data_IF_789588184007
#
_entry.id   IF_789588184007
#
_cell.length_a   1.000
_cell.length_b   1.000
_cell.length_c   1.000
_cell.angle_alpha   90.00
_cell.angle_beta   90.00
_cell.angle_gamma   90.00
#
_symmetry.space_group_name_H-M   'P 1'
#
loop_
_entity.id
_entity.type
_entity.pdbx_description
1 polymer ?
#
# COMPACT_ATOMS: atom_id res chain seq x y z
N UNK A 1 -58.16 6.23 24.44
CA UNK A 1 -57.57 7.28 24.04
C UNK A 1 -56.11 6.35 24.46
N UNK A 2 -55.75 5.29 23.59
CA UNK A 2 -53.91 4.68 23.54
C UNK A 2 -53.39 5.52 22.71
N UNK A 3 -51.97 6.20 23.15
CA UNK A 3 -51.07 6.59 22.46
C UNK A 3 -50.37 5.33 22.25
N UNK A 4 -50.09 4.98 20.92
CA UNK A 4 -49.35 3.85 20.36
C UNK A 4 -47.94 5.08 20.33
N UNK A 5 -46.82 4.31 21.36
CA UNK A 5 -45.38 4.49 21.80
C UNK A 5 -44.90 4.25 19.90
N UNK A 6 -44.53 4.85 19.11
CA UNK A 6 -43.88 4.55 17.67
C UNK A 6 -42.28 4.80 17.92
N UNK A 7 -41.77 4.25 18.43
CA UNK A 7 -40.28 4.28 18.47
C UNK A 7 -39.77 2.77 17.43
N UNK A 8 -39.24 3.69 16.33
CA UNK A 8 -38.39 3.31 15.14
C UNK A 8 -37.26 2.28 15.81
N UNK A 9 -36.89 1.50 15.60
CA UNK A 9 -35.73 1.05 16.11
C UNK A 9 -33.94 1.66 15.73
N UNK A 10 -33.08 2.30 16.18
CA UNK A 10 -32.41 2.87 15.72
C UNK A 10 -30.90 1.94 15.40
N UNK A 11 -30.27 1.85 14.04
CA UNK A 11 -29.90 1.06 13.47
C UNK A 11 -29.08 0.53 14.67
N UNK A 12 -28.25 -0.61 14.24
CA UNK A 12 -27.17 -0.93 15.58
C UNK A 12 -26.09 -0.24 15.53
N UNK A 13 -26.27 0.62 17.15
CA UNK A 13 -24.88 1.04 17.67
C UNK A 13 -23.61 -0.24 17.43
N UNK A 14 -23.05 0.65 16.90
CA UNK A 14 -21.30 0.13 16.73
C UNK A 14 -21.02 -0.49 18.44
N UNK A 15 -21.02 -2.03 18.63
CA UNK A 15 -20.41 -2.41 20.16
C UNK A 15 -18.83 -2.09 20.03
N UNK A 16 -18.01 -1.41 20.92
CA UNK A 16 -16.22 -1.40 20.71
C UNK A 16 -16.62 -2.80 21.09
N UNK A 17 -15.13 -3.33 20.64
CA UNK A 17 -15.25 -4.69 21.63
C UNK A 17 -13.74 -3.81 22.19
N UNK A 18 -13.91 -4.32 23.42
CA UNK A 18 -13.25 -3.84 24.86
C UNK A 18 -11.74 -4.79 24.81
N UNK A 19 -10.69 -4.29 24.01
CA UNK A 19 -9.34 -4.52 24.06
C UNK A 19 -8.11 -4.07 24.03
N UNK A 20 -8.39 -2.94 23.71
CA UNK A 20 -7.04 -1.98 23.21
C UNK A 20 -7.45 -0.15 24.04
N UNK A 21 -6.26 0.44 24.16
CA UNK A 21 -6.26 1.55 24.64
C UNK A 21 -7.22 2.80 23.63
N UNK A 22 -7.49 1.87 22.66
CA UNK A 22 -8.42 3.48 21.70
C UNK A 22 -9.94 2.97 21.34
N UNK A 23 -9.89 1.42 21.89
CA UNK A 23 -11.39 0.96 21.50
C UNK A 23 -12.46 1.85 21.29
N UNK A 24 -13.40 1.77 20.60
CA UNK A 24 -14.57 3.11 20.22
C UNK A 24 -14.07 4.32 20.50
N UNK A 25 -13.01 4.49 20.13
CA UNK A 25 -12.46 5.95 19.86
C UNK A 25 -12.43 6.54 19.03
N UNK A 26 -13.33 7.40 18.00
CA UNK A 26 -13.09 8.29 16.76
C UNK A 26 -11.67 9.23 17.30
N UNK A 27 -11.12 8.29 15.88
CA UNK A 27 -9.45 9.51 16.13
C UNK A 27 -9.62 10.49 15.07
N UNK A 28 -10.76 10.34 14.16
CA UNK A 28 -10.47 11.57 13.19
C UNK A 28 -11.49 11.29 11.66
N UNK A 29 -11.05 12.10 10.87
CA UNK A 29 -12.39 12.03 9.50
C UNK A 29 -11.50 11.53 8.37
N UNK A 30 -11.96 10.45 7.52
CA UNK A 30 -11.31 9.94 6.40
C UNK A 30 -12.47 9.62 5.04
N UNK A 31 -11.72 10.04 4.22
CA UNK A 31 -12.34 9.96 2.75
C UNK A 31 -12.03 8.57 1.61
N UNK A 32 -10.73 7.99 2.32
CA UNK A 32 -10.32 6.50 1.72
C UNK A 32 -11.19 5.15 1.95
N UNK A 33 -11.46 5.40 2.94
CA UNK A 33 -11.92 3.79 3.39
C UNK A 33 -13.16 4.30 4.68
N UNK A 34 -13.85 2.97 4.14
CA UNK A 34 -15.30 2.66 5.47
C UNK A 34 -15.24 1.36 5.14
N UNK A 35 -15.35 0.93 6.81
CA UNK A 35 -14.98 -0.23 7.28
C UNK A 35 -16.14 -0.75 7.98
N UNK A 36 -17.00 -1.86 8.00
CA UNK A 36 -18.28 -2.47 8.73
C UNK A 36 -19.48 -1.70 9.01
N UNK A 37 -19.35 -0.59 7.95
CA UNK A 37 -20.86 0.41 8.46
C UNK A 37 -22.35 -0.25 8.15
N UNK A 38 -22.07 -1.32 7.42
CA UNK A 38 -23.29 -2.26 7.03
C UNK A 38 -22.90 -3.91 7.96
N UNK A 39 -21.86 -4.34 8.06
CA UNK A 39 -21.58 -5.30 9.22
C UNK A 39 -20.16 -6.04 8.87
N UNK A 40 -19.84 -6.26 7.74
CA UNK A 40 -18.89 -7.03 7.15
C UNK A 40 -18.36 -6.02 5.93
N UNK A 41 -18.46 -5.25 4.86
CA UNK A 41 -18.63 -4.29 4.13
C UNK A 41 -17.44 -3.75 4.16
N UNK A 42 -16.60 -3.63 3.20
CA UNK A 42 -15.47 -2.54 2.53
C UNK A 42 -15.49 -2.29 1.86
N UNK A 43 -15.14 -0.54 1.98
CA UNK A 43 -15.31 0.41 0.64
C UNK A 43 -13.85 1.51 0.76
N UNK A 44 -12.98 1.43 -0.54
CA UNK A 44 -12.83 2.03 -1.32
C UNK A 44 -12.77 3.12 -2.04
N UNK A 45 -13.01 5.21 -0.94
CA UNK A 45 -13.65 5.76 -1.48
C UNK A 45 -14.82 5.66 -2.09
N UNK A 46 -15.77 4.91 -1.53
CA UNK A 46 -17.14 4.46 -1.78
C UNK A 46 -17.91 3.58 -2.67
N UNK A 47 -16.48 2.82 -3.31
CA UNK A 47 -16.56 1.43 -3.70
C UNK A 47 -16.25 -0.10 -3.42
N UNK A 48 -17.28 -0.60 -3.13
CA UNK A 48 -17.16 -2.25 -2.54
C UNK A 48 -15.90 -3.03 -2.93
N UNK A 49 -15.16 -3.42 -2.12
CA UNK A 49 -13.95 -4.10 -2.25
C UNK A 49 -14.45 -5.58 -3.04
N UNK A 50 -15.75 -5.98 -3.23
CA UNK A 50 -15.85 -7.38 -3.74
C UNK A 50 -15.90 -6.62 -4.81
N UNK A 51 -16.80 -6.18 -5.32
CA UNK A 51 -16.55 -5.18 -6.96
C UNK A 51 -14.65 -4.79 -7.60
N UNK A 52 -14.20 -4.17 -6.12
CA UNK A 52 -12.73 -3.82 -7.14
C UNK A 52 -11.84 -4.84 -7.02
N UNK A 53 -11.59 -5.80 -5.96
CA UNK A 53 -10.96 -6.86 -6.04
C UNK A 53 -10.97 -7.93 -6.91
N UNK A 54 -12.14 -8.01 -7.45
CA UNK A 54 -12.36 -9.01 -8.75
C UNK A 54 -12.56 -8.38 -10.18
N UNK A 55 -12.49 -7.31 -10.77
CA UNK A 55 -12.46 -6.60 -11.58
C UNK A 55 -11.36 -5.44 -11.54
N UNK A 56 -10.79 -5.28 -10.90
CA UNK A 56 -9.72 -4.00 -11.10
C UNK A 56 -7.96 -4.94 -10.82
N UNK A 57 -7.24 -4.13 -11.82
CA UNK A 57 -6.07 -4.36 -11.35
C UNK A 57 -5.59 -3.71 -10.14
N UNK A 58 -4.45 -3.66 -9.42
CA UNK A 58 -3.73 -3.09 -8.28
C UNK A 58 -3.48 -1.66 -8.24
N UNK A 59 -2.85 -1.52 -10.02
CA UNK A 59 -2.25 0.12 -10.02
C UNK A 59 -3.82 0.90 -10.45
N UNK A 60 -5.17 0.36 -10.80
CA UNK A 60 -6.39 0.92 -10.70
C UNK A 60 -6.53 1.66 -9.08
N UNK A 61 -6.24 0.28 -8.21
CA UNK A 61 -6.54 0.62 -6.83
C UNK A 61 -5.50 1.34 -6.15
N UNK A 62 -4.34 1.44 -6.38
CA UNK A 62 -3.21 2.11 -6.18
C UNK A 62 -3.45 3.83 -6.59
N UNK A 63 -4.20 4.51 -7.60
CA UNK A 63 -4.29 5.51 -8.48
C UNK A 63 -5.95 5.96 -8.23
N UNK A 64 -6.59 5.20 -7.64
CA UNK A 64 -7.79 5.57 -6.82
C UNK A 64 -7.59 6.32 -5.16
N UNK A 65 -6.33 4.98 -4.94
CA UNK A 65 -6.28 5.72 -3.00
C UNK A 65 -5.44 7.27 -2.79
N UNK A 66 -4.27 7.33 -4.26
CA UNK A 66 -2.98 8.11 -4.19
C UNK A 66 -3.90 9.33 -5.06
N UNK A 67 -4.06 9.26 -5.63
CA UNK A 67 -4.62 10.40 -6.86
C UNK A 67 -6.13 10.40 -6.90
N UNK A 68 -7.05 9.91 -6.29
CA UNK A 68 -8.25 10.05 -6.04
C UNK A 68 -9.13 9.98 -6.61
N UNK A 69 -9.30 9.22 -7.60
CA UNK A 69 -10.12 8.60 -8.61
C UNK A 69 -9.44 7.16 -9.91
N UNK A 70 -10.25 6.65 -10.16
CA UNK A 70 -10.24 5.35 -10.77
C UNK A 70 -9.81 6.37 -12.08
N UNK A 71 -8.04 5.30 -12.51
CA UNK A 71 -7.90 6.32 -13.97
C UNK A 71 -8.78 5.50 -15.32
N UNK A 72 -9.25 6.72 -16.08
CA UNK A 72 -9.18 6.30 -17.56
C UNK A 72 -7.91 5.26 -18.62
N UNK A 73 -8.69 4.28 -19.36
CA UNK A 73 -7.57 3.93 -20.01
C UNK A 73 -6.41 4.15 -20.30
N UNK A 74 -6.29 5.46 -20.66
CA UNK A 74 -4.99 6.46 -20.95
C UNK A 74 -4.27 6.90 -19.57
N UNK A 75 -4.98 7.57 -18.58
CA UNK A 75 -4.29 7.21 -17.27
C UNK A 75 -3.96 6.50 -16.75
N UNK A 76 -4.11 4.51 -16.86
CA UNK A 76 -4.13 3.77 -16.43
C UNK A 76 -2.79 3.38 -17.10
N UNK A 77 -2.41 3.45 -18.17
CA UNK A 77 -1.50 2.81 -19.15
C UNK A 77 -0.22 3.98 -18.61
N UNK A 78 -0.34 5.25 -19.17
CA UNK A 78 0.83 6.12 -18.23
C UNK A 78 0.88 5.76 -16.64
N UNK A 79 0.23 5.79 -16.07
CA UNK A 79 0.58 5.40 -14.39
C UNK A 79 1.00 3.84 -14.69
N UNK A 80 0.81 3.14 -15.37
CA UNK A 80 2.08 2.20 -15.43
C UNK A 80 3.47 1.78 -15.59
N UNK A 81 3.35 2.97 -16.76
CA UNK A 81 4.76 3.36 -17.29
C UNK A 81 6.02 4.00 -16.02
N UNK A 82 4.79 5.08 -15.57
CA UNK A 82 5.34 5.82 -14.62
C UNK A 82 6.34 4.61 -13.44
N UNK A 83 5.22 4.24 -12.69
CA UNK A 83 5.91 3.05 -12.05
C UNK A 83 6.07 2.01 -12.37
N UNK A 84 6.42 1.43 -13.22
CA UNK A 84 7.77 0.39 -13.96
C UNK A 84 8.91 1.52 -14.07
N UNK A 85 9.29 2.70 -14.02
CA UNK A 85 10.18 3.35 -14.39
C UNK A 85 10.88 3.76 -12.82
N UNK A 86 10.11 3.27 -11.97
CA UNK A 86 9.89 3.84 -10.60
C UNK A 86 11.08 2.31 -9.30
N UNK A 87 11.02 1.66 -9.93
CA UNK A 87 11.25 0.09 -9.81
C UNK A 87 12.75 0.28 -9.25
N UNK A 88 13.50 1.28 -10.15
CA UNK A 88 15.04 0.77 -9.69
C UNK A 88 15.64 1.81 -8.52
N UNK A 89 16.36 1.05 -7.58
CA UNK A 89 16.96 1.28 -6.37
C UNK A 89 18.40 2.19 -7.11
N UNK A 90 18.46 3.58 -5.77
CA UNK A 90 19.55 3.52 -6.13
C UNK A 90 21.08 3.04 -5.74
N UNK A 91 22.13 3.37 -5.71
CA UNK A 91 23.46 2.46 -5.84
C UNK A 91 23.55 2.15 -3.82
N UNK A 92 23.36 3.35 -3.39
CA UNK A 92 23.75 4.00 -1.80
C UNK A 92 22.49 3.01 -0.80
N UNK A 93 21.40 2.71 -1.41
CA UNK A 93 20.32 1.96 -1.14
C UNK A 93 20.58 0.20 -1.25
N UNK A 94 20.91 0.14 -2.69
CA UNK A 94 21.13 -1.58 -2.92
C UNK A 94 23.11 -1.68 -1.69
N UNK A 95 23.57 -0.92 -1.74
CA UNK A 95 24.52 -1.25 -0.81
C UNK A 95 24.39 -1.47 0.73
N UNK A 96 23.54 -0.44 0.90
CA UNK A 96 22.91 -1.10 2.55
C UNK A 96 22.12 -1.84 2.70
N UNK A 97 21.47 -2.37 2.06
CA UNK A 97 20.79 -3.81 1.88
C UNK A 97 21.38 -4.75 1.62
N UNK A 98 22.76 -4.62 0.59
CA UNK A 98 23.95 -5.55 1.57
C UNK A 98 24.36 -5.99 2.43
N UNK A 99 24.70 -4.93 3.02
CA UNK A 99 24.93 -4.86 4.94
C UNK A 99 24.06 -5.62 5.84
N UNK A 100 22.55 -5.76 5.34
CA UNK A 100 21.66 -5.91 6.19
C UNK A 100 21.70 -7.79 5.93
N UNK A 101 22.09 -8.86 6.89
CA UNK A 101 22.30 -10.14 7.10
C UNK A 101 21.29 -10.96 7.16
N UNK A 102 21.30 -12.26 6.25
CA UNK A 102 20.36 -13.10 5.78
C UNK A 102 19.16 -13.36 6.90
N UNK A 103 19.96 -13.30 8.17
CA UNK A 103 19.05 -13.70 9.32
C UNK A 103 18.03 -12.81 9.80
N UNK A 104 18.40 -11.11 9.40
CA UNK A 104 17.13 -10.26 9.58
C UNK A 104 15.69 -10.63 9.29
N UNK A 105 14.95 -10.08 10.16
CA UNK A 105 13.74 -10.13 9.59
C UNK A 105 13.17 -9.51 8.35
N UNK A 106 12.22 -10.10 7.30
CA UNK A 106 12.02 -9.00 5.96
C UNK A 106 11.97 -7.65 6.54
N UNK A 107 10.93 -7.84 7.62
CA UNK A 107 10.23 -6.04 7.99
C UNK A 107 11.21 -5.21 8.45
N UNK A 108 12.59 -5.90 8.81
CA UNK A 108 13.39 -4.86 9.64
C UNK A 108 14.29 -4.38 8.22
N UNK A 109 14.51 -5.32 7.48
CA UNK A 109 14.91 -5.20 6.05
C UNK A 109 14.31 -3.73 5.46
N UNK A 110 13.33 -3.79 5.19
CA UNK A 110 12.36 -2.90 4.49
C UNK A 110 11.81 -1.99 5.46
N UNK A 111 12.35 -1.62 6.53
CA UNK A 111 12.57 -0.22 7.41
C UNK A 111 13.57 0.27 7.23
N UNK A 112 14.39 -0.46 7.01
CA UNK A 112 15.79 0.11 6.74
C UNK A 112 16.07 0.87 5.98
N UNK A 113 15.58 -0.39 4.58
CA UNK A 113 15.89 0.04 3.36
C UNK A 113 14.97 1.65 2.79
N UNK A 114 13.64 1.52 3.05
CA UNK A 114 13.12 2.46 3.20
C UNK A 114 12.96 3.88 3.72
N UNK A 115 14.33 3.69 5.12
CA UNK A 115 14.71 4.97 5.60
C UNK A 115 16.29 5.44 4.60
N UNK A 116 16.58 4.43 4.32
CA UNK A 116 17.75 4.60 3.73
C UNK A 116 17.43 5.59 2.26
N UNK A 117 16.59 5.22 1.47
CA UNK A 117 15.90 5.67 0.20
C UNK A 117 15.58 6.88 0.86
N UNK A 118 14.77 7.13 1.87
CA UNK A 118 14.53 8.88 2.14
C UNK A 118 15.72 9.87 2.37
N UNK A 119 16.45 9.42 2.81
CA UNK A 119 18.27 9.67 3.31
C UNK A 119 19.22 10.22 1.94
N UNK A 120 18.53 9.66 0.81
CA UNK A 120 19.46 9.49 -0.15
C UNK A 120 18.54 10.10 -1.38
N UNK A 121 16.77 10.23 -1.11
CA UNK A 121 15.70 10.78 -2.09
C UNK A 121 15.30 11.74 -1.00
N UNK A 122 15.43 12.80 -0.26
CA UNK A 122 15.08 13.05 0.54
C UNK A 122 13.48 14.16 0.24
N UNK A 123 12.51 13.90 1.23
CA UNK A 123 11.51 15.07 1.11
C UNK A 123 11.65 16.47 0.64
N UNK A 124 11.01 17.02 -0.24
CA UNK A 124 10.87 18.28 0.25
C UNK A 124 10.53 18.91 1.30
N UNK A 125 10.78 20.06 1.67
CA UNK A 125 10.31 20.96 3.20
C UNK A 125 8.84 21.41 2.69
N UNK A 126 8.88 21.83 1.75
CA UNK A 126 7.09 21.91 1.34
C UNK A 126 6.14 21.27 1.46
N UNK A 127 6.62 19.69 1.81
CA UNK A 127 5.82 18.73 1.90
C UNK A 127 4.64 18.56 0.69
N UNK A 128 3.94 18.88 -0.36
CA UNK A 128 3.60 19.37 -1.24
C UNK A 128 3.02 18.34 -1.95
N UNK A 129 1.60 18.14 -2.01
CA UNK A 129 0.61 16.84 -2.42
C UNK A 129 1.15 16.38 -3.80
N UNK A 130 1.10 17.07 -4.41
CA UNK A 130 2.03 16.47 -5.75
C UNK A 130 3.70 15.54 -5.16
N UNK A 131 4.56 16.15 -4.80
CA UNK A 131 5.23 14.95 -4.18
C UNK A 131 5.21 14.25 -3.24
N UNK A 132 4.37 14.21 -2.29
CA UNK A 132 4.23 13.31 -1.13
C UNK A 132 3.62 12.28 -2.42
N UNK A 133 2.74 12.72 -3.07
CA UNK A 133 2.30 11.64 -4.02
C UNK A 133 3.37 10.55 -5.15
N UNK A 134 4.45 11.33 -5.60
CA UNK A 134 5.52 10.76 -6.29
C UNK A 134 6.55 10.29 -5.56
N UNK A 135 6.73 10.27 -3.90
CA UNK A 135 6.61 9.47 -3.18
C UNK A 135 6.25 7.96 -2.83
N UNK A 136 4.84 8.06 -2.55
CA UNK A 136 3.95 7.06 -2.55
C UNK A 136 4.21 6.21 -3.76
N UNK A 137 4.19 6.55 -5.01
CA UNK A 137 4.14 6.28 -6.13
C UNK A 137 5.46 5.52 -6.51
N UNK A 138 6.76 5.86 -5.88
CA UNK A 138 8.05 5.17 -6.03
C UNK A 138 8.34 4.46 -4.64
N UNK A 139 8.19 3.88 -3.65
CA UNK A 139 7.72 3.38 -2.69
C UNK A 139 6.71 2.56 -3.10
N UNK A 140 5.52 2.30 -3.48
CA UNK A 140 4.66 0.95 -4.09
C UNK A 140 5.55 0.26 -5.26
N UNK A 141 6.27 1.09 -6.14
CA UNK A 141 7.11 0.20 -7.06
C UNK A 141 8.29 -0.40 -6.72
N UNK A 142 8.86 -0.11 -5.62
CA UNK A 142 10.44 0.37 -5.32
C UNK A 142 10.37 -1.24 -4.18
N UNK A 143 9.46 -1.10 -3.42
CA UNK A 143 9.63 -2.02 -2.56
C UNK A 143 9.58 -3.68 -2.62
N UNK A 144 8.85 -4.38 -3.62
CA UNK A 144 9.73 -5.37 -4.10
C UNK A 144 10.96 -5.50 -4.85
N UNK A 145 11.45 -4.55 -5.13
CA UNK A 145 12.55 -4.83 -5.61
C UNK A 145 13.31 -4.61 -4.32
N UNK A 146 13.04 -3.90 -3.48
CA UNK A 146 13.70 -3.67 -1.90
C UNK A 146 14.15 -4.95 -1.54
N UNK A 147 13.12 -5.77 -1.31
CA UNK A 147 13.48 -7.23 -0.38
C UNK A 147 13.78 -8.13 -1.36
N UNK A 148 13.97 -8.57 -2.47
CA UNK A 148 14.07 -9.30 -3.21
C UNK A 148 15.35 -9.20 -3.91
N UNK A 149 15.84 -7.93 -4.32
CA UNK A 149 17.26 -7.72 -3.86
C UNK A 149 17.97 -8.15 -3.24
N UNK A 150 17.65 -7.64 -1.56
CA UNK A 150 18.14 -8.14 -0.62
C UNK A 150 18.15 -9.37 -0.28
N UNK A 151 17.31 -10.08 -0.78
CA UNK A 151 17.12 -11.71 -0.45
C UNK A 151 17.67 -12.62 -1.60
N UNK A 152 17.99 -12.35 -3.12
CA UNK A 152 18.70 -12.86 -3.81
C UNK A 152 20.29 -12.40 -3.45
N UNK A 153 20.63 -11.14 -3.06
CA UNK A 153 22.19 -11.07 -2.59
C UNK A 153 22.17 -11.67 -1.12
N UNK A 154 21.57 -11.41 -0.06
CA UNK A 154 21.70 -12.47 1.14
C UNK A 154 21.72 -14.03 1.27
N UNK A 155 20.88 -14.68 0.13
CA UNK A 155 20.26 -16.26 0.67
C UNK A 155 21.23 -16.84 -0.29
N UNK A 156 21.15 -16.00 -1.59
CA UNK A 156 21.80 -16.55 -3.09
C UNK A 156 23.06 -16.18 -3.43
N UNK A 157 23.76 -15.31 -3.21
CA UNK A 157 25.26 -14.85 -3.25
C UNK A 157 25.22 -14.16 -4.70
N UNK A 158 24.27 -13.82 -5.15
CA UNK A 158 23.75 -12.46 -6.46
C UNK A 158 22.89 -11.50 -6.23
N UNK A 159 23.68 -10.31 -6.98
CA UNK A 159 23.09 -9.11 -7.51
C UNK A 159 22.04 -9.40 -8.21
N UNK A 160 20.98 -9.46 -8.35
CA UNK A 160 20.06 -9.12 -9.84
C UNK A 160 19.48 -7.62 -9.74
N UNK A 161 19.12 -7.77 -11.44
CA UNK A 161 18.77 -6.35 -11.95
C UNK A 161 17.40 -6.32 -11.27
N UNK A 162 16.73 -5.12 -11.01
CA UNK A 162 15.28 -4.88 -10.44
C UNK A 162 14.66 -4.37 -11.58
N UNK A 163 15.05 -3.70 -12.48
CA UNK A 163 13.70 -3.38 -13.36
C UNK A 163 13.52 -4.08 -14.58
N UNK A 164 12.25 -4.88 -14.14
CA UNK A 164 11.61 -5.90 -15.25
C UNK A 164 10.46 -5.49 -16.33
N UNK A 165 10.81 -6.12 -17.69
CA UNK A 165 9.52 -5.01 -18.06
C UNK A 165 8.05 -5.69 -17.83
N UNK A 166 8.04 -6.38 -16.49
CA UNK A 166 6.39 -6.82 -16.12
C UNK A 166 5.65 -5.72 -16.42
N UNK A 167 4.00 -5.53 -16.22
CA UNK A 167 3.16 -4.99 -16.69
C UNK A 167 2.74 -4.07 -15.64
N UNK A 168 2.73 -5.28 -14.42
CA UNK A 168 2.53 -5.27 -13.09
C UNK A 168 3.18 -4.64 -11.76
N UNK A 169 3.33 -4.08 -10.67
CA UNK A 169 3.89 -4.17 -9.90
C UNK A 169 3.73 -5.88 -9.10
N UNK A 170 2.31 -6.52 -9.01
CA UNK A 170 2.39 -7.98 -8.31
C UNK A 170 3.41 -8.54 -10.01
N UNK A 171 3.35 -8.62 -10.84
CA UNK A 171 4.06 -9.60 -12.26
C UNK A 171 5.11 -9.39 -11.62
N UNK A 172 5.74 -7.72 -11.55
CA UNK A 172 7.49 -7.62 -11.27
C UNK A 172 8.00 -8.42 -10.01
N UNK A 173 7.08 -7.99 -8.88
CA UNK A 173 7.39 -8.76 -7.71
C UNK A 173 7.48 -10.69 -8.07
N UNK A 174 6.64 -11.16 -8.35
CA UNK A 174 6.47 -12.54 -8.59
C UNK A 174 7.92 -12.89 -9.56
N UNK A 175 8.39 -12.18 -10.77
CA UNK A 175 9.21 -11.74 -11.45
C UNK A 175 10.62 -11.95 -10.88
N UNK A 176 10.55 -11.26 -9.95
CA UNK A 176 11.92 -11.29 -8.77
C UNK A 176 12.46 -12.32 -8.43
N UNK A 177 11.04 -13.08 -7.65
CA UNK A 177 10.70 -13.66 -6.82
C UNK A 177 10.81 -15.27 -7.38
N UNK A 178 10.47 -15.55 -8.65
CA UNK A 178 10.73 -16.50 -9.02
C UNK A 178 12.55 -16.63 -10.24
N UNK A 179 12.35 -15.87 -10.76
CA UNK A 179 13.67 -15.47 -11.46
C UNK A 179 13.11 -15.75 -13.18
N UNK A 180 12.03 -15.42 -13.39
CA UNK A 180 11.03 -16.02 -14.59
C UNK A 180 9.93 -15.15 -14.60
N UNK A 181 9.54 -14.68 -15.77
CA UNK A 181 8.19 -14.14 -16.13
C UNK A 181 6.76 -15.48 -15.45
N UNK A 182 5.92 -14.31 -14.46
CA UNK A 182 4.93 -15.44 -14.00
C UNK A 182 3.85 -15.58 -14.98
N UNK A 183 3.30 -16.82 -14.28
CA UNK A 183 2.30 -17.02 -15.23
C UNK A 183 0.86 -16.34 -14.82
N UNK A 184 -0.19 -15.87 -15.76
CA UNK A 184 -1.28 -14.74 -15.84
C UNK A 184 -1.84 -14.81 -14.64
N UNK A 185 -2.38 -16.61 -14.15
CA UNK A 185 -2.88 -16.71 -12.90
C UNK A 185 -2.38 -16.31 -11.61
N UNK A 186 -1.29 -16.53 -11.48
CA UNK A 186 -0.37 -15.58 -10.38
C UNK A 186 -0.18 -14.27 -10.53
N UNK A 187 -0.33 -13.54 -11.65
CA UNK A 187 -0.58 -12.23 -11.62
C UNK A 187 -2.00 -11.95 -11.17
N UNK A 188 -3.03 -12.47 -11.68
CA UNK A 188 -4.36 -12.19 -11.18
C UNK A 188 -4.34 -12.85 -10.06
N UNK A 189 -3.62 -13.20 -9.46
CA UNK A 189 -4.10 -13.86 -7.76
C UNK A 189 -3.20 -12.70 -6.97
N UNK A 190 -2.41 -11.99 -7.24
CA UNK A 190 -1.60 -11.15 -7.17
C UNK A 190 -2.55 -9.61 -6.94
N UNK A 191 -3.04 -9.36 -8.05
CA UNK A 191 -3.99 -8.29 -8.22
C UNK A 191 -5.23 -8.71 -6.93
N UNK A 192 -5.44 -9.38 -7.10
CA UNK A 192 -6.91 -9.89 -5.88
C UNK A 192 -5.87 -9.52 -4.20
N UNK A 193 -4.89 -9.86 -4.26
CA UNK A 193 -4.36 -10.36 -2.91
C UNK A 193 -4.06 -8.72 -2.35
N UNK A 194 -3.42 -7.64 -3.25
CA UNK A 194 -2.78 -6.53 -3.12
C UNK A 194 -4.16 -5.76 -3.45
N UNK A 195 -4.93 -5.68 -3.59
CA UNK A 195 -6.30 -4.83 -3.52
C UNK A 195 -6.81 -5.38 -2.26
N UNK A 196 -6.98 -6.07 -1.91
CA UNK A 196 -7.57 -7.09 -0.34
C UNK A 196 -6.24 -5.82 1.02
N UNK A 197 -5.36 -6.01 0.21
CA UNK A 197 -4.23 -5.41 1.36
C UNK A 197 -4.32 -4.16 1.28
N UNK A 198 -4.54 -3.36 0.21
CA UNK A 198 -4.63 -1.74 -0.39
C UNK A 198 -4.79 -0.97 1.16
N UNK A 199 -6.49 -0.90 1.96
CA UNK A 199 -6.14 -0.12 2.77
C UNK A 199 -7.09 -0.67 3.62
N UNK A 200 -7.33 -0.40 5.09
CA UNK A 200 -7.76 -0.79 5.86
C UNK A 200 -8.01 0.30 7.21
N UNK A 201 -8.64 1.23 7.35
CA UNK A 201 -9.30 2.72 7.73
C UNK A 201 -8.09 3.13 9.28
N UNK A 202 -8.27 3.31 10.03
CA UNK A 202 -7.48 3.38 11.22
C UNK A 202 -6.51 2.49 12.13
N UNK A 203 -6.07 1.53 11.46
CA UNK A 203 -5.63 0.07 11.61
C UNK A 203 -3.94 1.01 12.39
N UNK A 204 -3.70 0.22 13.08
CA UNK A 204 -2.17 0.51 14.28
C UNK A 204 -1.36 1.00 13.16
N UNK A 205 -0.81 0.33 12.15
CA UNK A 205 0.02 1.10 11.57
C UNK A 205 -0.47 2.52 10.46
N UNK A 206 -1.75 2.61 9.34
CA UNK A 206 -1.94 3.73 9.15
C UNK A 206 -1.95 4.99 10.32
N UNK A 207 -2.68 4.75 11.42
CA UNK A 207 -2.40 5.27 12.83
C UNK A 207 -1.61 5.85 13.16
N UNK A 208 -0.22 4.84 12.92
CA UNK A 208 1.27 5.85 13.61
C UNK A 208 1.47 6.25 12.46
N UNK A 209 1.67 6.06 11.25
CA UNK A 209 2.48 7.09 9.76
C UNK A 209 1.79 8.23 10.04
N UNK A 210 -0.19 8.09 10.49
CA UNK A 210 -0.86 9.58 10.73
C UNK A 210 -0.15 10.20 11.85
N UNK A 211 0.64 10.14 12.94
CA UNK A 211 0.65 10.83 14.25
C UNK A 211 1.72 10.84 13.95
N UNK A 212 2.62 10.59 12.83
CA UNK A 212 4.03 11.28 12.47
C UNK A 212 3.70 12.07 11.32
N UNK A 213 3.07 12.08 10.44
CA UNK A 213 3.12 13.15 9.35
C UNK A 213 2.32 14.59 10.18
N UNK A 214 1.45 14.20 12.00
CA UNK A 214 0.65 15.05 12.34
C UNK A 214 1.60 15.68 13.12
N UNK A 215 2.64 15.34 13.71
CA UNK A 215 3.77 16.02 13.91
C UNK A 215 4.49 17.64 12.73
N UNK A 216 4.50 16.84 11.02
CA UNK A 216 4.91 17.94 10.27
C UNK A 216 5.87 17.25 9.38
N UNK A 217 6.40 15.65 10.10
CA UNK A 217 7.21 14.96 9.58
C UNK A 217 7.14 14.86 8.07
N UNK A 218 8.35 14.38 7.15
CA UNK A 218 7.79 13.67 5.99
C UNK A 218 7.39 12.39 6.24
N UNK A 219 7.28 11.77 4.66
CA UNK A 219 6.29 10.51 4.60
C UNK A 219 7.28 9.55 4.43
#
# INVERSE_FOLDING_TARGET
MSEADNSTPAAGAFKPKKSVALSGVTAGNTALCTVGRTGNDLHYRGYDILDLAGNCEFEEIAHLLVHGKLPNAAELAAYKIKLKALRGLPANVKAALEWVPASAHPMDVMRTGVSVLGTVLPEKDDHNLPGARDIADRLMASLGSMLLYWYHYSHNGRRIEVETDDDSIGGHFLHLLHGETPSKSWVDAMHVSLNLYAEHEFNASTFTARVIAGTGSDL
#
